data_IF_465068737356
#
_entry.id   IF_465068737356
#
_cell.length_a   1.000
_cell.length_b   1.000
_cell.length_c   1.000
_cell.angle_alpha   90.00
_cell.angle_beta   90.00
_cell.angle_gamma   90.00
#
_symmetry.space_group_name_H-M   'P 1'
#
loop_
_entity.id
_entity.type
_entity.pdbx_description
1 polymer ?
#
# COMPACT_ATOMS: atom_id res chain seq x y z
N UNK A 1 -14.24 -13.28 44.40
CA UNK A 1 -14.10 -13.86 42.91
C UNK A 1 -15.02 -12.55 42.10
N UNK A 2 -15.16 -11.62 42.94
CA UNK A 2 -15.65 -10.15 42.16
C UNK A 2 -14.03 -9.60 41.82
N UNK A 3 -13.40 -9.84 42.76
CA UNK A 3 -11.83 -8.71 42.45
C UNK A 3 -10.94 -9.25 41.40
N UNK A 4 -10.91 -10.52 40.96
CA UNK A 4 -10.74 -11.13 40.01
C UNK A 4 -11.31 -10.98 38.59
N UNK A 5 -12.46 -10.70 38.58
CA UNK A 5 -12.84 -10.16 37.70
C UNK A 5 -13.02 -8.88 36.80
N UNK A 6 -12.80 -8.20 37.73
CA UNK A 6 -12.65 -6.35 38.18
C UNK A 6 -10.96 -6.19 37.31
N UNK A 7 -9.89 -7.03 37.87
CA UNK A 7 -8.48 -7.18 37.66
C UNK A 7 -8.38 -7.49 36.29
N UNK A 8 -9.25 -8.40 35.89
CA UNK A 8 -9.41 -9.14 34.42
C UNK A 8 -9.51 -7.97 33.67
N UNK A 9 -10.66 -7.45 33.92
CA UNK A 9 -10.93 -6.40 32.90
C UNK A 9 -10.36 -5.25 32.77
N UNK A 10 -9.82 -5.13 33.72
CA UNK A 10 -8.94 -3.48 33.66
C UNK A 10 -7.25 -4.08 32.43
N UNK A 11 -7.09 -5.32 33.06
CA UNK A 11 -6.19 -5.90 32.83
C UNK A 11 -6.05 -5.51 30.64
N UNK A 12 -7.10 -6.40 30.64
CA UNK A 12 -7.81 -6.44 29.12
C UNK A 12 -7.84 -4.72 28.27
N UNK A 13 -8.41 -3.88 29.39
CA UNK A 13 -8.23 -2.72 28.53
C UNK A 13 -7.26 -2.30 28.80
N UNK A 14 -6.35 -2.42 29.78
CA UNK A 14 -5.15 -1.59 29.59
C UNK A 14 -4.05 -2.02 28.37
N UNK A 15 -4.40 -3.50 28.00
CA UNK A 15 -3.74 -4.23 26.31
C UNK A 15 -4.43 -3.54 25.40
N UNK A 16 -5.57 -3.57 25.33
CA UNK A 16 -5.87 -2.82 24.28
C UNK A 16 -5.79 -2.16 24.01
N UNK A 17 -5.48 -0.88 24.84
CA UNK A 17 -4.69 0.78 24.68
C UNK A 17 -3.55 0.48 24.29
N UNK A 18 -2.51 -0.23 23.94
CA UNK A 18 -1.57 -0.27 23.44
C UNK A 18 -1.25 -0.91 22.03
N UNK A 19 -2.42 -0.88 21.62
CA UNK A 19 -2.68 -1.59 19.98
C UNK A 19 -3.01 -0.68 19.06
N UNK A 20 -2.37 0.16 18.39
CA UNK A 20 -3.28 0.75 17.37
C UNK A 20 -3.27 0.25 16.27
N UNK A 21 -4.58 0.52 15.27
CA UNK A 21 -4.79 0.08 14.35
C UNK A 21 -4.99 0.90 13.57
N UNK A 22 -4.26 1.20 12.29
CA UNK A 22 -4.73 2.15 11.25
C UNK A 22 -4.95 2.03 9.99
N UNK A 23 -6.05 2.30 9.72
CA UNK A 23 -6.60 1.74 8.04
C UNK A 23 -6.09 3.21 6.88
N UNK A 24 -5.94 2.85 5.89
CA UNK A 24 -5.72 4.22 5.12
C UNK A 24 -5.55 3.83 3.76
N UNK A 25 -5.68 4.96 2.46
CA UNK A 25 -6.38 5.17 1.55
C UNK A 25 -5.22 5.90 0.74
N UNK A 26 -4.37 5.51 -0.08
CA UNK A 26 -3.46 6.41 -1.05
C UNK A 26 -3.55 5.99 -2.34
N UNK A 27 -3.93 7.73 -3.21
CA UNK A 27 -3.54 7.42 -4.74
C UNK A 27 -2.18 8.34 -4.88
N UNK A 28 -1.53 7.57 -5.88
CA UNK A 28 -0.26 8.61 -6.30
C UNK A 28 -0.04 8.44 -7.94
N UNK A 29 -0.50 9.49 -8.20
CA UNK A 29 -0.39 9.77 -9.89
C UNK A 29 1.14 9.64 -10.32
N UNK A 30 1.67 8.25 -11.06
CA UNK A 30 2.45 8.08 -11.78
C UNK A 30 2.38 9.40 -13.48
N UNK A 31 3.88 10.52 -13.09
CA UNK A 31 3.71 11.24 -14.37
C UNK A 31 4.11 10.82 -15.43
N UNK A 32 5.24 9.92 -15.26
CA UNK A 32 5.69 9.14 -16.64
C UNK A 32 4.90 8.14 -17.30
N UNK A 33 3.89 7.63 -16.32
CA UNK A 33 2.81 6.62 -16.58
C UNK A 33 1.50 7.32 -17.32
N UNK A 34 1.48 8.37 -16.88
CA UNK A 34 0.09 9.21 -17.00
C UNK A 34 -0.91 7.97 -16.17
N UNK A 35 -0.60 7.78 -15.33
CA UNK A 35 -1.57 6.77 -14.44
C UNK A 35 -1.79 6.64 -13.36
N UNK A 36 -2.81 6.33 -12.63
CA UNK A 36 -2.57 6.61 -10.85
C UNK A 36 -2.50 5.14 -9.99
N UNK A 37 -1.48 5.15 -9.69
CA UNK A 37 -1.51 3.68 -8.13
C UNK A 37 -2.10 3.86 -7.16
N UNK A 38 -2.95 3.01 -7.14
CA UNK A 38 -3.90 3.04 -5.56
C UNK A 38 -3.35 1.86 -4.72
N UNK A 39 -3.85 2.61 -3.23
CA UNK A 39 -3.52 1.80 -2.27
C UNK A 39 -4.31 1.70 -0.83
N UNK A 40 -4.44 0.45 -1.02
CA UNK A 40 -5.48 0.48 0.48
C UNK A 40 -4.22 -0.39 1.84
N UNK A 41 -4.49 0.23 2.70
CA UNK A 41 -3.27 -0.05 3.78
C UNK A 41 -4.20 -0.25 5.15
N UNK A 42 -3.84 -1.50 5.61
CA UNK A 42 -3.74 -1.44 7.44
C UNK A 42 -2.82 -1.56 8.17
N UNK A 43 -2.52 -0.94 8.75
CA UNK A 43 -1.25 -0.82 10.00
C UNK A 43 -1.67 -1.54 11.15
N UNK A 44 -0.69 -2.59 11.59
CA UNK A 44 -1.05 -2.78 12.84
C UNK A 44 0.21 -2.70 13.93
N UNK A 45 0.12 -1.63 14.87
CA UNK A 45 1.05 -1.09 15.96
C UNK A 45 0.89 -1.87 16.87
N UNK A 46 1.23 -3.16 17.83
CA UNK A 46 0.84 -3.66 18.77
C UNK A 46 2.13 -3.20 19.66
N UNK A 47 3.12 -2.27 19.70
CA UNK A 47 3.98 -1.35 20.69
C UNK A 47 4.63 -0.16 19.73
N UNK A 48 4.69 0.90 20.63
CA UNK A 48 5.58 1.95 19.64
C UNK A 48 7.04 1.41 18.87
N UNK A 49 7.69 0.48 19.33
CA UNK A 49 8.91 -0.13 18.26
C UNK A 49 8.33 -0.66 17.35
N UNK A 50 7.31 -1.50 16.94
CA UNK A 50 7.13 -2.37 16.02
C UNK A 50 6.02 -1.86 15.09
N UNK A 51 5.54 -2.62 14.04
CA UNK A 51 4.73 -2.32 13.31
C UNK A 51 4.48 -3.68 12.34
N UNK A 52 3.26 -3.60 12.12
CA UNK A 52 2.99 -5.14 10.82
C UNK A 52 2.01 -4.09 9.51
N UNK A 53 2.07 -4.41 8.74
CA UNK A 53 2.00 -3.29 7.32
C UNK A 53 1.36 -4.42 6.47
N UNK A 54 0.22 -4.22 6.42
CA UNK A 54 -0.30 -5.04 4.92
C UNK A 54 -1.28 -3.89 3.92
N UNK A 55 -1.18 -4.32 2.89
CA UNK A 55 -1.24 -3.77 1.56
C UNK A 55 -1.96 -4.25 0.85
N UNK A 56 -2.90 -3.35 -0.01
CA UNK A 56 -3.53 -4.21 -1.49
C UNK A 56 -3.36 -2.44 -2.80
N UNK A 57 -2.36 -3.30 -3.76
CA UNK A 57 -2.36 -2.26 -4.22
C UNK A 57 -2.63 -2.18 -5.86
N UNK A 58 -3.19 -0.90 -6.35
CA UNK A 58 -3.54 -1.63 -7.87
C UNK A 58 -2.34 -0.62 -8.68
N UNK A 59 -1.89 -1.19 -9.16
CA UNK A 59 -0.62 -0.76 -10.13
C UNK A 59 -0.97 -1.11 -10.95
N UNK A 60 -1.07 0.34 -12.64
CA UNK A 60 -1.08 0.55 -13.63
C UNK A 60 -0.22 -0.29 -14.41
N UNK A 61 1.20 -0.74 -14.28
CA UNK A 61 2.34 -1.66 -14.23
C UNK A 61 1.96 -3.36 -14.40
N UNK A 62 0.55 -3.54 -13.39
CA UNK A 62 0.56 -5.10 -13.30
C UNK A 62 -0.70 -5.32 -14.16
N UNK A 63 -1.06 -4.21 -15.45
CA UNK A 63 -2.48 -4.62 -15.86
C UNK A 63 -1.67 -5.64 -17.45
N UNK A 64 -2.24 -6.48 -17.03
CA UNK A 64 -1.82 -7.60 -18.06
C UNK A 64 -2.73 -7.44 -19.68
N UNK A 65 -2.37 -6.99 -20.85
CA UNK A 65 -2.90 -6.75 -22.08
C UNK A 65 -2.96 -8.30 -22.57
N UNK A 66 -4.10 -8.66 -22.78
CA UNK A 66 -4.84 -10.03 -23.55
C UNK A 66 -5.40 -9.70 -25.20
N UNK A 67 -4.79 -10.54 -25.87
CA UNK A 67 -5.14 -9.69 -27.16
C UNK A 67 -5.68 -11.22 -27.86
N UNK A 68 -7.27 -11.02 -27.63
CA UNK A 68 -8.05 -12.33 -28.82
C UNK A 68 -7.65 -11.92 -29.59
N UNK A 69 -7.46 -13.09 -30.94
CA UNK A 69 -7.57 -12.57 -32.54
C UNK A 69 -8.93 -13.73 -32.69
N UNK A 70 -9.72 -13.52 -33.11
CA UNK A 70 -10.94 -14.14 -33.84
C UNK A 70 -10.81 -13.82 -35.83
N UNK A 71 -10.95 -15.28 -36.50
CA UNK A 71 -10.57 -14.88 -37.43
C UNK A 71 -11.61 -14.99 -38.49
N UNK A 72 -12.80 -15.04 -38.72
CA UNK A 72 -13.83 -15.32 -39.02
C UNK A 72 -13.69 -15.19 -40.61
N UNK A 73 -13.61 -16.33 -41.50
CA UNK A 73 -13.68 -16.73 -42.82
C UNK A 73 -15.40 -16.50 -43.49
N UNK A 74 -15.31 -15.44 -43.97
CA UNK A 74 -16.75 -14.93 -44.72
C UNK A 74 -17.11 -16.37 -46.13
N UNK A 75 -18.37 -16.49 -46.30
CA UNK A 75 -18.27 -17.62 -47.51
C UNK A 75 -18.17 -17.22 -49.16
N UNK A 76 -17.94 -15.49 -49.22
CA UNK A 76 -17.16 -15.25 -50.28
C UNK A 76 -15.88 -15.54 -50.28
N UNK A 77 -14.82 -15.96 -49.56
CA UNK A 77 -13.81 -16.05 -48.89
C UNK A 77 -12.84 -15.14 -48.62
N UNK A 78 -13.66 -14.29 -48.14
CA UNK A 78 -12.96 -12.65 -47.35
C UNK A 78 -12.65 -13.12 -45.89
N UNK A 79 -11.52 -12.86 -45.63
CA UNK A 79 -11.25 -13.09 -44.04
C UNK A 79 -11.38 -11.74 -43.01
N UNK A 80 -12.24 -11.72 -42.04
CA UNK A 80 -12.32 -10.97 -40.94
C UNK A 80 -11.84 -11.37 -40.14
N UNK A 81 -10.64 -9.68 -39.37
CA UNK A 81 -9.98 -10.52 -38.25
C UNK A 81 -10.42 -9.43 -37.11
N UNK A 82 -10.85 -9.70 -36.09
CA UNK A 82 -10.90 -9.11 -34.91
C UNK A 82 -10.01 -9.17 -34.07
N UNK A 83 -9.92 -7.85 -33.62
CA UNK A 83 -8.83 -7.75 -32.57
C UNK A 83 -9.79 -7.60 -30.89
N UNK A 84 -9.78 -8.30 -30.29
CA UNK A 84 -10.16 -8.11 -29.25
C UNK A 84 -9.42 -7.78 -28.04
N UNK A 85 -8.64 -6.29 -27.26
CA UNK A 85 -7.72 -6.60 -26.67
C UNK A 85 -8.84 -6.09 -25.00
N UNK A 86 -8.35 -6.92 -23.83
CA UNK A 86 -8.81 -7.25 -23.03
C UNK A 86 -7.63 -6.86 -21.95
N UNK A 87 -7.76 -5.90 -21.10
CA UNK A 87 -6.82 -5.84 -19.92
C UNK A 87 -7.82 -5.77 -19.08
N UNK A 88 -6.40 -6.83 -18.02
CA UNK A 88 -6.68 -7.52 -17.08
C UNK A 88 -6.07 -6.64 -15.26
N UNK A 89 -6.09 -5.75 -14.70
CA UNK A 89 -6.13 -5.17 -13.68
C UNK A 89 -5.68 -6.34 -12.43
N UNK A 90 -4.58 -6.54 -12.49
CA UNK A 90 -3.59 -7.69 -11.01
C UNK A 90 -3.27 -6.50 -10.22
N UNK A 91 -4.13 -6.91 -9.01
CA UNK A 91 -3.78 -6.01 -7.80
C UNK A 91 -2.46 -7.17 -7.25
N UNK A 92 -1.63 -6.17 -6.48
CA UNK A 92 -0.29 -6.71 -5.79
C UNK A 92 -0.64 -6.88 -4.30
N UNK A 93 -0.03 -7.70 -3.24
CA UNK A 93 -0.27 -7.49 -1.54
C UNK A 93 0.95 -7.22 -1.36
N UNK A 94 1.38 -6.49 -0.19
CA UNK A 94 1.86 -6.39 0.87
C UNK A 94 2.02 -6.76 1.77
N UNK A 95 2.80 -7.54 2.55
CA UNK A 95 2.93 -7.51 4.20
C UNK A 95 3.81 -8.14 4.60
N UNK A 96 4.30 -6.19 5.14
CA UNK A 96 5.80 -6.45 5.83
C UNK A 96 6.14 -6.36 7.34
N UNK A 97 7.09 -6.90 8.24
CA UNK A 97 7.04 -6.52 9.42
C UNK A 97 8.41 -5.22 9.40
N UNK A 98 8.10 -4.26 10.33
CA UNK A 98 8.86 -3.35 10.88
C UNK A 98 8.96 -3.35 12.37
N UNK A 99 10.56 -2.56 12.56
CA UNK A 99 11.34 -2.46 13.71
C UNK A 99 11.81 -1.05 13.52
N UNK A 100 11.41 0.30 15.07
CA UNK A 100 11.79 1.09 14.73
C UNK A 100 13.03 1.24 15.98
N UNK A 101 13.77 2.14 15.78
CA UNK A 101 15.21 1.91 16.12
C UNK A 101 15.27 3.67 16.57
N UNK A 102 14.61 5.07 17.46
CA UNK A 102 14.71 6.11 17.72
C UNK A 102 14.37 6.83 16.42
N UNK A 103 14.62 7.39 15.52
CA UNK A 103 13.98 8.05 14.57
C UNK A 103 13.97 7.32 12.97
N UNK A 104 14.10 5.98 12.84
CA UNK A 104 14.84 5.21 11.94
C UNK A 104 13.54 4.00 11.84
N UNK A 105 12.76 3.11 10.86
CA UNK A 105 12.77 1.98 11.08
C UNK A 105 12.97 1.33 10.04
N UNK A 106 13.18 0.07 10.33
CA UNK A 106 13.76 -0.87 9.23
C UNK A 106 12.08 -2.02 8.91
N UNK A 107 12.30 -1.97 7.43
CA UNK A 107 10.60 -2.86 7.26
C UNK A 107 11.38 -4.11 6.24
N UNK A 108 10.66 -5.37 6.44
CA UNK A 108 11.37 -6.32 5.79
C UNK A 108 10.02 -7.25 5.47
N UNK A 109 9.61 -8.13 4.23
CA UNK A 109 8.98 -8.85 3.89
C UNK A 109 8.09 -9.11 2.29
N UNK A 110 6.79 -9.39 2.16
CA UNK A 110 6.46 -9.09 1.29
C UNK A 110 6.32 -8.02 0.56
N UNK A 111 6.43 -7.55 -0.27
CA UNK A 111 6.51 -5.90 -0.92
C UNK A 111 5.85 -6.51 -2.73
N UNK A 112 4.73 -5.77 -2.86
CA UNK A 112 4.56 -6.06 -3.95
C UNK A 112 4.58 -7.45 -4.83
N UNK A 113 3.45 -8.51 -4.24
CA UNK A 113 3.83 -9.68 -4.30
C UNK A 113 5.48 -10.19 -4.30
N UNK A 114 6.64 -9.52 -4.02
CA UNK A 114 7.91 -9.92 -4.18
C UNK A 114 8.33 -9.72 -2.88
N UNK A 115 9.47 -10.76 -2.56
CA UNK A 115 10.36 -9.99 -1.35
C UNK A 115 10.99 -8.62 -1.60
N UNK A 116 10.83 -7.82 -0.29
CA UNK A 116 11.12 -6.47 -0.48
C UNK A 116 11.82 -5.73 1.28
N UNK A 117 12.63 -4.67 1.04
CA UNK A 117 13.43 -4.40 2.02
C UNK A 117 12.97 -2.59 1.93
N UNK A 118 12.71 -2.29 3.61
CA UNK A 118 12.31 -0.81 3.29
C UNK A 118 12.62 0.03 4.65
N UNK A 119 13.77 1.25 4.66
CA UNK A 119 13.89 2.35 5.50
C UNK A 119 12.85 3.39 5.64
N UNK A 120 12.53 3.71 6.85
CA UNK A 120 11.72 5.04 7.13
C UNK A 120 12.05 5.92 8.26
N UNK A 121 12.57 7.26 7.85
CA UNK A 121 13.12 8.20 8.56
C UNK A 121 12.20 9.33 9.15
N UNK A 122 11.85 9.47 10.49
CA UNK A 122 11.20 10.43 11.10
C UNK A 122 11.59 11.80 11.46
N UNK A 123 11.32 12.80 10.42
CA UNK A 123 11.96 13.78 10.71
C UNK A 123 11.59 15.13 11.32
N UNK A 124 10.29 15.28 11.32
CA UNK A 124 9.35 16.39 12.42
C UNK A 124 8.15 15.12 13.08
N UNK A 125 8.58 15.10 14.48
CA UNK A 125 7.34 14.14 15.06
C UNK A 125 6.88 13.18 14.25
N UNK A 126 7.12 12.84 14.01
CA UNK A 126 6.39 11.57 12.55
C UNK A 126 5.57 12.30 11.57
N UNK A 127 5.36 13.60 11.41
CA UNK A 127 4.63 14.81 10.60
C UNK A 127 5.35 14.65 9.02
N UNK A 128 6.75 14.75 9.13
CA UNK A 128 7.65 13.81 7.87
C UNK A 128 8.30 12.99 8.28
N UNK A 129 7.86 11.80 7.14
CA UNK A 129 9.03 10.79 7.12
C UNK A 129 9.06 10.79 5.85
N UNK A 130 10.80 10.54 5.44
CA UNK A 130 11.33 9.82 4.19
C UNK A 130 11.38 8.41 4.68
N UNK A 131 10.92 7.30 3.15
CA UNK A 131 11.01 6.58 3.23
C UNK A 131 11.67 6.01 1.79
N UNK A 132 12.37 4.54 2.20
CA UNK A 132 12.78 4.14 0.78
C UNK A 132 13.03 2.98 0.90
N UNK A 133 12.65 2.11 -0.45
CA UNK A 133 11.55 1.31 -0.54
C UNK A 133 12.33 0.30 -1.95
N UNK A 134 13.12 -0.93 -1.34
CA UNK A 134 13.85 -2.30 -2.65
C UNK A 134 12.94 -3.34 -2.78
N UNK A 135 12.47 -3.67 -4.04
CA UNK A 135 11.95 -5.21 -3.87
C UNK A 135 11.79 -5.54 -5.24
N UNK A 136 11.64 -6.72 -5.24
CA UNK A 136 11.88 -7.35 -6.69
C UNK A 136 13.05 -7.53 -6.97
N UNK A 137 14.10 -8.71 -6.18
CA UNK A 137 15.48 -8.76 -6.34
C UNK A 137 15.96 -10.09 -7.42
N UNK A 138 14.66 -10.76 -7.93
CA UNK A 138 14.92 -11.88 -8.54
C UNK A 138 15.38 -11.01 -9.72
N UNK A 139 14.61 -10.16 -10.67
CA UNK A 139 15.20 -9.22 -11.62
C UNK A 139 13.88 -10.10 -12.63
N UNK A 140 13.91 -9.31 -13.63
CA UNK A 140 12.71 -9.71 -15.09
C UNK A 140 13.58 -9.43 -16.09
N UNK A 141 12.70 -9.72 -17.40
CA UNK A 141 13.08 -9.78 -18.55
C UNK A 141 13.06 -8.13 -19.09
N UNK A 142 12.54 -7.49 -18.19
CA UNK A 142 12.08 -6.01 -18.05
C UNK A 142 12.55 -5.30 -17.27
N UNK A 143 13.15 -5.71 -16.39
CA UNK A 143 13.73 -4.71 -14.93
C UNK A 143 15.03 -5.67 -14.74
N UNK A 144 16.48 -5.31 -14.95
CA UNK A 144 17.73 -5.84 -14.52
C UNK A 144 17.95 -5.44 -12.97
N UNK A 145 17.63 -4.60 -12.73
CA UNK A 145 17.43 -3.45 -11.15
C UNK A 145 16.51 -4.21 -10.36
N UNK A 146 16.54 -4.00 -9.15
CA UNK A 146 15.65 -4.16 -7.90
C UNK A 146 14.82 -2.85 -8.16
N UNK A 147 13.25 -3.07 -8.00
CA UNK A 147 12.32 -1.59 -8.21
C UNK A 147 13.02 -0.84 -6.72
N UNK A 148 13.08 0.01 -7.16
CA UNK A 148 13.12 1.17 -6.13
C UNK A 148 12.71 2.57 -5.96
N UNK A 149 12.03 2.82 -4.77
CA UNK A 149 10.96 3.94 -4.98
C UNK A 149 11.43 4.82 -3.51
N UNK A 150 11.68 5.92 -3.57
CA UNK A 150 11.74 6.78 -2.63
C UNK A 150 10.83 7.85 -2.78
N UNK A 151 10.29 8.04 -1.20
CA UNK A 151 9.04 8.72 -0.86
C UNK A 151 9.19 9.82 0.22
N UNK A 152 8.80 10.93 -0.02
CA UNK A 152 9.20 11.99 1.42
C UNK A 152 6.91 12.28 1.32
N UNK A 153 6.74 11.92 2.53
CA UNK A 153 5.40 11.47 3.19
C UNK A 153 5.38 12.68 4.19
N UNK A 154 4.11 13.77 4.10
CA UNK A 154 4.07 15.24 5.06
C UNK A 154 2.41 15.05 5.34
N UNK A 155 2.54 14.89 6.49
CA UNK A 155 0.83 14.72 7.15
C UNK A 155 0.35 15.82 7.51
N UNK A 156 -0.57 16.36 7.29
CA UNK A 156 -1.38 17.96 6.72
C UNK A 156 -2.20 18.21 8.16
N UNK A 157 -2.97 17.13 8.57
CA UNK A 157 -3.87 17.05 9.19
C UNK A 157 -3.82 15.59 9.93
N UNK A 158 -4.61 15.12 10.96
CA UNK A 158 -4.27 13.64 11.70
C UNK A 158 -5.09 12.69 10.23
N UNK A 159 -5.80 12.95 9.54
CA UNK A 159 -6.32 12.16 8.88
C UNK A 159 -5.98 12.39 7.11
N UNK A 160 -6.06 13.47 6.99
CA UNK A 160 -4.69 14.06 5.41
C UNK A 160 -3.21 14.01 5.64
N UNK A 161 -2.76 13.41 4.43
CA UNK A 161 -1.22 13.40 4.45
C UNK A 161 -1.07 13.50 2.27
N UNK A 162 0.04 13.72 2.12
CA UNK A 162 0.33 14.19 0.99
C UNK A 162 1.49 13.31 1.09
N UNK A 163 2.03 12.66 -0.45
CA UNK A 163 3.04 11.97 -0.74
C UNK A 163 4.03 12.33 -2.14
N UNK A 164 5.27 12.50 -2.13
CA UNK A 164 5.79 12.79 -3.36
C UNK A 164 7.39 12.28 -3.45
N UNK A 165 7.39 11.77 -4.60
CA UNK A 165 8.41 10.59 -4.85
C UNK A 165 9.15 10.47 -5.78
N UNK A 166 9.71 9.38 -6.07
CA UNK A 166 10.33 9.08 -7.28
C UNK A 166 10.13 7.74 -7.20
N UNK A 167 9.03 6.69 -8.77
CA UNK A 167 9.27 5.38 -8.30
C UNK A 167 10.06 4.56 -9.20
N UNK A 168 10.50 3.34 -9.34
CA UNK A 168 11.81 2.77 -9.82
C UNK A 168 13.09 3.89 -10.42
N UNK A 169 13.38 4.08 -9.87
CA UNK A 169 14.37 4.97 -10.13
C UNK A 169 15.73 4.42 -10.73
N UNK A 170 16.17 3.45 -10.42
CA UNK A 170 17.41 2.77 -11.00
C UNK A 170 17.06 1.81 -12.01
N UNK A 171 15.73 1.79 -12.61
CA UNK A 171 15.60 1.65 -14.15
C UNK A 171 14.72 2.95 -15.03
N UNK A 172 15.82 3.12 -15.44
CA UNK A 172 15.56 4.17 -16.78
C UNK A 172 14.46 3.84 -17.53
N UNK A 173 13.84 3.05 -17.72
CA UNK A 173 12.45 2.85 -18.25
C UNK A 173 11.58 3.01 -18.02
N UNK A 174 11.62 2.76 -16.43
CA UNK A 174 10.28 2.40 -15.48
C UNK A 174 9.89 3.45 -14.48
N UNK A 175 11.21 4.53 -14.45
CA UNK A 175 11.22 5.68 -13.71
C UNK A 175 10.02 6.59 -13.41
N UNK A 176 9.16 6.69 -12.55
CA UNK A 176 8.34 7.55 -12.68
C UNK A 176 8.36 8.92 -11.36
N UNK A 177 8.46 9.60 -11.60
CA UNK A 177 7.99 10.83 -10.48
C UNK A 177 6.68 11.02 -9.76
N UNK A 178 6.36 11.33 -9.07
CA UNK A 178 4.79 10.82 -8.59
C UNK A 178 4.63 12.01 -7.53
N UNK A 179 3.22 12.12 -7.43
CA UNK A 179 2.62 13.57 -6.46
C UNK A 179 0.95 12.41 -5.67
N UNK A 180 0.75 12.59 -4.52
CA UNK A 180 -0.28 11.95 -4.09
C UNK A 180 -0.38 12.49 -3.04
N UNK A 181 -1.75 11.83 -2.28
CA UNK A 181 -2.73 12.06 -1.17
C UNK A 181 -3.39 10.88 -0.54
N UNK A 182 -3.68 11.46 0.18
CA UNK A 182 -4.18 9.95 1.19
C UNK A 182 -5.05 10.26 2.38
N UNK A 183 -5.92 9.29 2.60
CA UNK A 183 -6.47 9.61 3.95
C UNK A 183 -5.74 8.16 5.09
N UNK A 184 -5.75 9.00 6.19
CA UNK A 184 -5.04 7.73 7.38
C UNK A 184 -6.49 7.50 8.92
N UNK A 185 -7.01 6.74 9.00
CA UNK A 185 -7.85 6.58 10.24
C UNK A 185 -7.46 5.94 10.81
N UNK A 186 -6.98 6.32 12.21
CA UNK A 186 -6.67 5.76 13.73
C UNK A 186 -8.25 5.04 14.17
N UNK A 187 -7.49 3.63 15.28
CA UNK A 187 -8.45 3.25 15.93
C UNK A 187 -9.41 3.86 16.93
N UNK A 188 -9.20 5.58 16.93
CA UNK A 188 -9.69 6.45 18.20
C UNK A 188 -11.00 7.11 16.75
N UNK A 189 -10.27 7.05 15.33
CA UNK A 189 -11.28 7.60 14.39
C UNK A 189 -12.62 6.77 13.81
N UNK A 190 -12.43 5.36 13.54
CA UNK A 190 -12.46 3.99 13.86
C UNK A 190 -14.22 4.07 14.40
N UNK A 191 -13.05 4.04 15.42
CA UNK A 191 -14.37 3.74 16.90
C UNK A 191 -15.68 4.74 16.67
N UNK A 192 -15.56 6.00 16.77
CA UNK A 192 -16.28 7.06 16.05
C UNK A 192 -17.23 6.81 15.07
N UNK A 193 -16.61 6.31 14.27
CA UNK A 193 -17.52 5.88 12.57
C UNK A 193 -18.24 5.09 12.86
N UNK A 194 -17.95 3.66 13.59
CA UNK A 194 -18.46 2.70 14.04
C UNK A 194 -19.82 3.04 15.25
N UNK A 195 -19.63 4.00 15.93
CA UNK A 195 -20.77 4.63 16.78
C UNK A 195 -21.90 5.13 16.24
N UNK A 196 -21.66 5.94 15.24
CA UNK A 196 -21.92 7.34 14.46
C UNK A 196 -22.88 6.52 13.19
N UNK A 197 -22.53 5.30 13.21
CA UNK A 197 -23.79 4.66 12.13
C UNK A 197 -24.34 3.84 12.74
N UNK A 198 -25.76 4.14 12.49
CA UNK A 198 -26.35 2.89 13.65
C UNK A 198 -26.39 1.43 12.76
N UNK A 199 -26.08 0.96 12.88
CA UNK A 199 -25.50 -0.70 12.81
C UNK A 199 -27.04 -1.46 13.05
N UNK A 200 -27.84 -0.84 12.52
CA UNK A 200 -29.02 -2.19 12.60
C UNK A 200 -29.06 -3.50 12.57
N UNK A 201 -28.36 -3.97 13.50
CA UNK A 201 -28.16 -5.70 13.14
C UNK A 201 -29.39 -5.95 12.94
N UNK A 202 -29.59 -7.15 11.96
CA UNK A 202 -30.72 -7.67 11.81
C UNK A 202 -31.33 -8.42 13.15
#
# INVERSE_FOLDING_TARGET
KLDSTLAGINKYITAADRFRLNLGFRGEYLMDEDDTKGYFSLKMQPREDKYYLFEVIDDPRGRTKITDTEVTTTPDGSTIITHEVKTEDQLKLSALFAKKFGSVAFRGGLMEDTFGIGADYYIINEQLRASVDAWNFDGNAEASNPHMKFTANYTVFKTLFLNVGVDDFVNSKKSSSFAGAGLSFDDEDLKYLMTRLPISMP
#
